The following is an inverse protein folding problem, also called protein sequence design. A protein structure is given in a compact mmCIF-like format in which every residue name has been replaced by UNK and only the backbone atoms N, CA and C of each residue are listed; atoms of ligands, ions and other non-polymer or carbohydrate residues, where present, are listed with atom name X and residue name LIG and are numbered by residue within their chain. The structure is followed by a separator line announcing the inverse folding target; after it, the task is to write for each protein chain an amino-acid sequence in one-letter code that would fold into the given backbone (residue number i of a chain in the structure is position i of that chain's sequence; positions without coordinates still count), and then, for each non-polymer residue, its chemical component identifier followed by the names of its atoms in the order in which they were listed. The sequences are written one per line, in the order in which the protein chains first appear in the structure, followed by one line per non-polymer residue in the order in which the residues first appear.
data_IF_083103972963
#
_entry.id   IF_083103972963
#
_cell.length_a   1.000
_cell.length_b   1.000
_cell.length_c   1.000
_cell.angle_alpha   90.00
_cell.angle_beta   90.00
_cell.angle_gamma   90.00
#
_symmetry.space_group_name_H-M   'P 1'
#
loop_
_entity.id
_entity.type
_entity.pdbx_description
1 polymer ?
#
# COMPACT_ATOMS: atom_id res chain seq x y z
N UNK A 1 34.90 38.17 26.31
CA UNK A 1 34.92 37.73 25.22
C UNK A 1 33.91 38.38 24.18
N UNK A 2 34.35 38.65 22.92
CA UNK A 2 33.02 39.26 22.23
C UNK A 2 32.51 37.68 21.51
N UNK A 3 31.12 37.83 21.21
CA UNK A 3 30.81 36.77 20.33
C UNK A 3 31.37 37.14 18.94
N UNK A 4 31.44 35.72 18.28
CA UNK A 4 31.99 36.31 16.69
C UNK A 4 30.94 36.40 15.63
N UNK A 5 31.00 37.06 14.64
CA UNK A 5 29.54 37.68 13.66
C UNK A 5 29.29 36.57 12.68
N UNK A 6 27.58 36.15 13.13
CA UNK A 6 27.54 35.16 12.56
C UNK A 6 26.62 35.23 10.38
N UNK A 7 26.22 34.07 10.06
CA UNK A 7 26.41 34.29 8.85
C UNK A 7 24.62 34.84 8.82
N UNK A 8 24.63 35.99 7.96
CA UNK A 8 23.16 37.07 7.76
C UNK A 8 22.77 36.88 6.60
N UNK A 9 23.20 36.47 5.38
CA UNK A 9 23.16 36.76 4.23
C UNK A 9 22.64 34.80 3.37
N UNK A 10 21.71 34.96 2.51
CA UNK A 10 21.77 33.35 2.13
C UNK A 10 21.43 32.45 3.17
N UNK A 11 21.01 32.62 3.67
CA UNK A 11 20.20 31.45 5.31
C UNK A 11 18.92 30.49 4.63
N UNK A 12 18.34 30.38 3.98
CA UNK A 12 17.00 30.10 3.14
C UNK A 12 17.66 29.01 2.43
N UNK A 13 18.31 29.50 1.01
CA UNK A 13 19.69 28.86 0.06
C UNK A 13 20.33 27.63 0.63
N UNK A 14 20.84 27.96 1.84
CA UNK A 14 21.78 26.96 2.67
C UNK A 14 20.10 26.00 3.29
N UNK A 15 19.60 26.45 4.11
CA UNK A 15 18.98 25.81 4.37
C UNK A 15 17.56 25.05 3.26
N UNK A 16 17.35 25.34 2.17
CA UNK A 16 17.00 24.43 1.01
C UNK A 16 17.89 23.49 0.74
N UNK A 17 19.43 23.96 0.30
CA UNK A 17 20.35 22.54 -0.17
C UNK A 17 20.40 21.68 0.79
N UNK A 18 20.06 21.52 1.92
CA UNK A 18 19.73 20.77 2.80
C UNK A 18 18.31 20.02 3.13
N UNK A 19 16.84 20.61 2.71
CA UNK A 19 16.22 20.03 3.04
C UNK A 19 15.61 19.23 1.74
N UNK A 20 16.34 20.01 0.48
CA UNK A 20 15.28 19.39 -0.55
C UNK A 20 15.92 17.80 -1.33
N UNK A 21 17.15 17.41 -0.99
CA UNK A 21 17.76 16.14 -1.63
C UNK A 21 17.28 15.09 -0.05
N UNK A 22 17.15 15.75 0.91
CA UNK A 22 16.35 14.90 2.16
C UNK A 22 15.17 14.89 2.04
N UNK A 23 14.34 15.68 1.59
CA UNK A 23 12.67 15.73 1.27
C UNK A 23 12.47 14.50 0.30
N UNK A 24 13.28 14.23 -1.01
CA UNK A 24 13.56 13.13 -1.75
C UNK A 24 14.31 11.90 -1.54
N UNK A 25 14.77 11.79 -0.24
CA UNK A 25 15.32 10.89 -0.12
C UNK A 25 13.66 10.04 0.69
N UNK A 26 12.94 10.76 1.61
CA UNK A 26 12.40 10.71 2.35
C UNK A 26 10.89 10.01 1.62
N UNK A 27 10.85 10.69 0.55
CA UNK A 27 9.56 10.44 -0.38
C UNK A 27 9.79 8.87 -0.91
N UNK A 28 11.12 8.80 -1.57
CA UNK A 28 11.75 7.87 -2.59
C UNK A 28 11.27 6.57 -1.61
N UNK A 29 11.99 6.64 0.05
CA UNK A 29 11.36 5.61 1.01
C UNK A 29 10.60 5.56 1.16
N UNK A 30 9.71 6.38 1.03
CA UNK A 30 8.12 6.00 1.40
C UNK A 30 7.18 5.59 0.47
N UNK A 31 7.71 5.34 -0.70
CA UNK A 31 6.92 4.92 -1.84
C UNK A 31 7.61 3.57 -2.05
N UNK A 32 8.50 3.66 -1.73
CA UNK A 32 9.19 1.97 -1.79
C UNK A 32 8.67 1.20 -0.61
N UNK A 33 8.84 1.68 0.67
CA UNK A 33 7.96 1.08 1.79
C UNK A 33 6.09 0.44 1.45
N UNK A 34 5.65 1.41 0.87
CA UNK A 34 4.17 1.87 0.63
C UNK A 34 4.27 0.44 -0.60
N UNK A 35 4.78 0.07 -1.71
CA UNK A 35 5.01 -0.78 -2.57
C UNK A 35 5.14 -2.18 -2.11
N UNK A 36 6.19 -2.30 -1.14
CA UNK A 36 6.07 -3.30 -0.78
C UNK A 36 5.49 -3.85 0.31
N UNK A 37 4.70 -3.13 1.00
CA UNK A 37 3.86 -4.03 2.63
C UNK A 37 2.28 -3.47 2.08
N UNK A 38 2.29 -2.59 1.21
CA UNK A 38 0.77 -2.71 0.56
C UNK A 38 0.18 -3.37 -0.79
N UNK A 39 1.21 -2.42 -2.06
CA UNK A 39 0.81 -2.63 -3.08
C UNK A 39 1.36 -4.34 -3.65
N UNK A 40 2.29 -4.98 -3.08
CA UNK A 40 2.66 -6.29 -3.57
C UNK A 40 2.01 -7.24 -2.68
N UNK A 41 1.64 -7.20 -1.33
CA UNK A 41 1.23 -8.54 -0.67
C UNK A 41 -0.28 -8.22 -0.98
N UNK A 42 -1.05 -7.40 -1.47
CA UNK A 42 -2.61 -7.05 -1.97
C UNK A 42 -2.63 -7.92 -3.37
N UNK A 43 -1.64 -7.69 -4.46
CA UNK A 43 -1.51 -8.09 -5.53
C UNK A 43 -1.16 -9.50 -5.66
N UNK A 44 -0.39 -10.04 -4.68
CA UNK A 44 0.10 -11.42 -4.75
C UNK A 44 -1.21 -12.64 -3.97
N UNK A 45 -1.91 -11.49 -2.52
CA UNK A 45 -3.20 -12.16 -2.40
C UNK A 45 -3.96 -12.67 -3.60
N UNK A 46 -4.65 -11.54 -4.18
CA UNK A 46 -5.42 -11.85 -5.08
C UNK A 46 -5.10 -13.10 -5.95
N UNK A 47 -4.05 -13.31 -6.65
CA UNK A 47 -3.25 -13.94 -7.21
C UNK A 47 -2.85 -15.78 -6.68
N UNK A 48 -2.98 -15.54 -5.32
CA UNK A 48 -2.98 -16.53 -4.65
C UNK A 48 -4.27 -17.38 -4.37
N UNK A 49 -4.78 -16.53 -4.19
CA UNK A 49 -6.70 -16.34 -4.02
C UNK A 49 -6.97 -17.39 -5.53
N UNK A 50 -7.01 -16.56 -7.05
CA UNK A 50 -6.97 -17.43 -7.82
C UNK A 50 -6.66 -18.46 -8.34
N UNK A 51 -5.26 -18.46 -7.91
CA UNK A 51 -4.46 -19.91 -8.16
C UNK A 51 -5.02 -21.23 -8.39
N UNK A 52 -5.82 -21.51 -7.27
CA UNK A 52 -6.82 -22.74 -6.63
C UNK A 52 -8.03 -22.56 -7.15
N UNK A 53 -8.53 -21.43 -7.26
CA UNK A 53 -10.08 -20.81 -7.33
C UNK A 53 -10.84 -21.61 -8.11
N UNK A 54 -12.06 -22.57 -7.61
CA UNK A 54 -12.65 -23.40 -8.20
C UNK A 54 -14.24 -22.36 -8.07
N UNK A 55 -14.79 -22.12 -9.21
CA UNK A 55 -16.43 -20.88 -8.80
C UNK A 55 -17.38 -21.73 -8.81
N UNK A 56 -17.08 -23.11 -9.23
CA UNK A 56 -18.56 -24.09 -9.72
C UNK A 56 -18.06 -24.86 -7.93
N UNK A 57 -17.44 -25.06 -7.27
CA UNK A 57 -17.40 -25.61 -5.90
C UNK A 57 -17.70 -24.29 -4.91
N UNK A 58 -17.59 -23.21 -5.11
CA UNK A 58 -17.69 -22.01 -3.95
C UNK A 58 -19.11 -21.86 -4.31
N UNK A 59 -19.82 -22.02 -5.23
CA UNK A 59 -21.05 -21.37 -5.96
C UNK A 59 -21.70 -22.85 -5.59
N UNK A 60 -21.56 -23.61 -5.18
CA UNK A 60 -22.54 -25.15 -4.59
C UNK A 60 -22.40 -24.77 -2.85
N UNK A 61 -21.03 -24.58 -2.70
CA UNK A 61 -21.12 -24.12 -1.10
C UNK A 61 -22.58 -23.11 -0.88
N UNK A 62 -22.07 -22.13 -1.72
CA UNK A 62 -23.05 -20.82 -1.30
C UNK A 62 -24.38 -21.34 -1.24
N UNK A 63 -24.63 -22.01 -2.41
CA UNK A 63 -26.35 -22.52 -3.04
C UNK A 63 -26.71 -23.18 -2.16
N UNK A 64 -26.02 -23.72 -1.72
CA UNK A 64 -26.14 -24.96 0.00
C UNK A 64 -26.37 -24.46 1.16
N UNK A 65 -25.79 -23.08 1.27
CA UNK A 65 -25.97 -22.05 2.19
C UNK A 65 -27.06 -21.67 2.26
N UNK A 66 -27.86 -21.79 0.94
CA UNK A 66 -28.93 -21.15 0.41
C UNK A 66 -29.11 -19.09 0.86
N UNK A 67 -28.30 -18.74 0.19
CA UNK A 67 -27.98 -17.45 0.18
C UNK A 67 -28.60 -16.67 -1.30
N UNK A 68 -28.60 -18.31 -2.07
CA UNK A 68 -29.46 -16.92 -3.53
C UNK A 68 -30.41 -17.34 -3.34
N UNK A 69 -31.15 -16.53 -4.01
CA UNK A 69 -33.35 -16.43 -4.37
C UNK A 69 -32.97 -17.00 -5.32
N UNK A 70 -32.38 -17.20 -6.37
CA UNK A 70 -32.65 -17.75 -7.98
C UNK A 70 -32.15 -19.31 -8.18
N UNK A 71 -31.44 -20.01 -7.18
CA UNK A 71 -30.98 -21.16 -6.72
C UNK A 71 -31.16 -21.79 -5.66
N UNK A 72 -31.94 -22.75 -4.85
CA UNK A 72 -32.28 -23.29 -3.82
C UNK A 72 -30.98 -24.56 -3.56
N UNK A 73 -30.83 -24.87 -2.16
CA UNK A 73 -30.29 -25.58 -1.71
C UNK A 73 -30.83 -27.17 -2.27
N UNK A 74 -29.83 -28.06 -2.72
CA UNK A 74 -30.18 -29.48 -3.24
C UNK A 74 -31.14 -30.47 -2.62
N UNK A 75 -31.14 -30.23 -1.26
CA UNK A 75 -32.02 -31.18 -0.55
C UNK A 75 -34.04 -30.47 0.14
N UNK A 76 -34.27 -29.47 -0.85
CA UNK A 76 -35.37 -28.47 -0.17
C UNK A 76 -36.37 -29.07 -2.04
#
# INVERSE_FOLDING_TARGET
MSLAKPLMRGLLGKRLRIHLPVAFAVSLLTAAVFKYTVCDPRKQAYAEFYKNYDAVKEFNNMREAGIFECVRPSGE
#
